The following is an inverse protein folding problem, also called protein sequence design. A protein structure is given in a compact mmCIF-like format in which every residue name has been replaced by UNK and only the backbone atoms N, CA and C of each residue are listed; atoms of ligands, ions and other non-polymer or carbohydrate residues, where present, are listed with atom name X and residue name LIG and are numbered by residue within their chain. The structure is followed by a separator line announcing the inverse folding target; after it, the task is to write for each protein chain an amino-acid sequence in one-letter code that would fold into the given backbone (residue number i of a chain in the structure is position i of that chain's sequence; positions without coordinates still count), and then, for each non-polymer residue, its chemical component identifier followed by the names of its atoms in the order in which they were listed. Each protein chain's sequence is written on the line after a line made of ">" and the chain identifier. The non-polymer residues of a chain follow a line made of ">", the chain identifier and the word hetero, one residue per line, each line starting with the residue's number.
data_IF_727746570299
#
_entry.id   IF_727746570299
#
_cell.length_a   1.000
_cell.length_b   1.000
_cell.length_c   1.000
_cell.angle_alpha   90.00
_cell.angle_beta   90.00
_cell.angle_gamma   90.00
#
_symmetry.space_group_name_H-M   'P 1'
#
loop_
_entity.id
_entity.type
_entity.pdbx_description
1 polymer ?
#
# COMPACT_ATOMS: atom_id res chain seq x y z
N UNK A 1 17.31 14.67 6.89
CA UNK A 1 18.34 15.29 7.98
C UNK A 1 18.11 14.29 9.26
N UNK A 2 19.38 14.65 9.54
CA UNK A 2 19.41 13.55 11.51
C UNK A 2 18.91 14.26 12.20
N UNK A 3 18.39 14.58 12.94
CA UNK A 3 18.37 15.41 14.44
C UNK A 3 19.51 15.08 15.54
N UNK A 4 20.22 16.38 15.16
CA UNK A 4 21.02 16.13 16.22
C UNK A 4 21.11 16.19 17.46
N UNK A 5 20.10 16.43 17.75
CA UNK A 5 19.04 16.93 19.60
C UNK A 5 17.99 16.96 19.31
N UNK A 6 17.34 16.67 20.57
CA UNK A 6 15.22 16.86 20.75
C UNK A 6 15.53 17.37 20.31
N UNK A 7 13.94 17.98 19.63
CA UNK A 7 13.84 19.63 19.21
C UNK A 7 12.65 19.31 19.02
N UNK A 8 11.64 20.99 18.61
CA UNK A 8 10.37 20.91 18.23
C UNK A 8 10.04 21.18 16.84
N UNK A 9 9.92 20.96 15.88
CA UNK A 9 9.34 21.25 14.67
C UNK A 9 8.48 22.04 13.97
N UNK A 10 8.34 22.77 13.43
CA UNK A 10 7.48 23.99 12.79
C UNK A 10 7.29 23.39 11.14
N UNK A 11 6.02 23.16 10.64
CA UNK A 11 6.07 22.96 8.57
C UNK A 11 5.43 24.11 8.46
N UNK A 12 6.03 25.07 7.43
CA UNK A 12 5.54 26.53 7.21
C UNK A 12 5.24 26.53 5.96
N UNK A 13 4.31 27.16 5.38
CA UNK A 13 4.18 27.66 4.19
C UNK A 13 4.52 29.07 4.08
N UNK A 14 5.90 29.53 3.14
CA UNK A 14 5.67 31.05 2.88
C UNK A 14 5.25 30.86 1.68
N UNK A 15 4.26 31.46 1.33
CA UNK A 15 3.62 32.49 0.13
C UNK A 15 4.86 33.52 -0.65
N UNK A 16 4.48 33.37 -1.73
CA UNK A 16 5.82 34.43 -2.82
C UNK A 16 5.20 35.86 -2.14
N UNK A 17 4.03 36.41 -1.62
CA UNK A 17 4.10 38.11 -1.06
C UNK A 17 4.78 37.57 0.33
N UNK A 18 5.32 36.91 0.47
CA UNK A 18 5.90 37.18 1.89
C UNK A 18 5.02 36.55 3.63
N UNK A 19 3.79 36.16 2.87
CA UNK A 19 2.94 35.71 4.18
C UNK A 19 3.01 33.98 4.14
N UNK A 20 3.14 34.33 5.70
CA UNK A 20 3.54 32.79 6.43
C UNK A 20 2.12 31.92 7.03
N UNK A 21 2.55 31.21 6.42
CA UNK A 21 0.89 29.86 6.54
C UNK A 21 1.37 28.86 7.15
N UNK A 22 0.85 28.32 8.88
CA UNK A 22 1.59 27.34 9.44
C UNK A 22 0.77 26.30 9.47
N UNK A 23 1.22 25.40 8.57
CA UNK A 23 1.00 23.90 8.33
C UNK A 23 0.21 22.85 9.40
N UNK A 24 1.93 22.97 10.56
CA UNK A 24 1.98 22.05 11.34
C UNK A 24 2.90 22.92 12.53
N UNK A 25 2.77 22.58 14.05
CA UNK A 25 2.85 23.74 14.53
C UNK A 25 3.55 22.10 15.77
N UNK A 26 4.34 22.46 16.95
CA UNK A 26 4.40 21.41 18.16
C UNK A 26 4.99 19.85 17.49
N UNK A 27 5.72 20.06 16.65
CA UNK A 27 5.71 18.27 15.97
C UNK A 27 7.58 18.02 16.84
N UNK A 28 7.09 16.84 17.81
CA UNK A 28 8.55 16.63 18.33
C UNK A 28 9.24 15.78 18.23
N UNK A 29 10.49 15.94 18.06
CA UNK A 29 11.65 14.78 17.67
C UNK A 29 12.52 14.79 18.27
N UNK A 30 12.90 13.13 18.34
CA UNK A 30 14.13 12.89 19.41
C UNK A 30 15.51 13.32 18.70
N UNK A 31 16.71 13.11 19.49
CA UNK A 31 18.16 13.24 19.06
C UNK A 31 18.39 11.61 17.88
N UNK A 32 18.79 11.80 17.38
CA UNK A 32 18.79 10.62 16.23
C UNK A 32 17.66 10.29 15.14
N UNK A 33 16.97 10.76 15.06
CA UNK A 33 15.83 10.83 14.72
C UNK A 33 15.49 11.38 12.83
N UNK A 34 15.52 10.65 12.39
CA UNK A 34 15.26 10.93 10.67
C UNK A 34 13.90 11.46 9.92
N UNK A 35 14.19 13.04 9.36
CA UNK A 35 13.35 13.71 9.11
C UNK A 35 13.38 14.13 7.45
N UNK A 36 12.75 14.01 7.01
CA UNK A 36 12.61 14.06 5.10
C UNK A 36 11.29 15.00 5.09
N UNK A 37 11.15 15.33 3.75
CA UNK A 37 10.03 15.69 3.38
C UNK A 37 9.84 15.73 1.75
N UNK A 38 8.76 15.73 1.38
CA UNK A 38 8.55 15.29 -0.38
C UNK A 38 7.30 15.94 -0.64
N UNK A 39 7.16 16.00 -1.91
CA UNK A 39 5.90 16.73 -2.39
C UNK A 39 5.88 15.83 -4.14
N UNK A 40 4.34 15.81 -4.34
CA UNK A 40 3.97 15.51 -6.07
C UNK A 40 3.42 16.47 -6.22
N UNK A 41 4.44 16.42 -7.32
CA UNK A 41 3.74 17.61 -8.20
C UNK A 41 2.69 17.86 -8.77
N UNK A 42 1.23 18.34 -8.79
CA UNK A 42 0.10 17.93 -9.39
C UNK A 42 -0.26 18.23 -11.12
N UNK A 43 0.69 18.54 -11.14
CA UNK A 43 0.44 19.35 -12.82
C UNK A 43 1.12 18.21 -13.11
N UNK A 44 2.21 17.59 -13.21
CA UNK A 44 2.94 16.19 -13.30
C UNK A 44 1.82 15.41 -13.41
N UNK A 45 1.66 15.20 -12.14
CA UNK A 45 0.52 14.18 -11.93
C UNK A 45 -0.61 13.85 -12.75
N UNK A 46 -1.84 14.97 -13.00
CA UNK A 46 -2.51 15.46 -13.55
C UNK A 46 -2.17 15.11 -15.84
N UNK A 47 -0.67 15.38 -16.09
CA UNK A 47 -0.34 14.90 -17.30
C UNK A 47 -0.26 13.74 -17.12
N UNK A 48 0.26 12.56 -16.32
CA UNK A 48 0.55 11.14 -16.75
C UNK A 48 -0.82 10.81 -16.62
N UNK A 49 -1.82 11.08 -15.52
CA UNK A 49 -3.16 10.48 -15.63
C UNK A 49 -3.56 10.18 -16.82
N UNK A 50 -3.44 11.67 -17.58
CA UNK A 50 -4.07 12.01 -18.71
C UNK A 50 -4.02 11.29 -20.15
N UNK A 51 -2.42 11.24 -19.67
CA UNK A 51 -1.42 10.18 -20.96
C UNK A 51 -1.76 8.73 -20.79
N UNK A 52 -2.05 7.93 -19.36
CA UNK A 52 -2.72 6.39 -19.39
C UNK A 52 -3.40 6.49 -19.80
N UNK A 53 -4.75 7.17 -19.36
CA UNK A 53 -6.45 7.37 -19.99
C UNK A 53 -6.42 7.47 -21.04
N UNK A 54 -5.45 8.19 -21.98
CA UNK A 54 -5.19 8.05 -23.80
C UNK A 54 -4.76 6.79 -24.17
N UNK A 55 -3.37 6.32 -23.16
CA UNK A 55 -3.00 4.92 -23.86
C UNK A 55 -3.84 3.65 -23.73
N UNK A 56 -4.40 3.69 -22.65
CA UNK A 56 -5.63 2.65 -22.23
C UNK A 56 -6.69 2.32 -23.41
N UNK A 57 -7.13 3.91 -23.78
CA UNK A 57 -8.37 3.58 -24.90
C UNK A 57 -7.34 3.25 -26.23
N UNK A 58 -5.98 3.97 -26.51
CA UNK A 58 -5.40 3.70 -27.42
C UNK A 58 -5.21 2.02 -27.96
N UNK A 59 -4.60 1.21 -26.65
CA UNK A 59 -3.89 0.19 -26.46
C UNK A 59 -5.46 -0.96 -26.14
N UNK A 60 -6.54 -0.27 -26.42
CA UNK A 60 -7.63 -1.14 -26.31
C UNK A 60 -7.61 -2.16 -25.22
N UNK A 61 -7.09 -2.14 -23.83
CA UNK A 61 -7.12 -2.39 -22.77
C UNK A 61 -8.25 -1.71 -21.62
N UNK A 62 -8.18 -2.22 -20.64
CA UNK A 62 -9.01 -1.31 -19.28
C UNK A 62 -8.01 -0.74 -18.80
N UNK A 63 -8.22 -0.04 -18.00
CA UNK A 63 -7.87 1.08 -17.56
C UNK A 63 -8.20 0.85 -16.16
N UNK A 64 -6.97 0.52 -14.91
CA UNK A 64 -6.98 0.21 -13.74
C UNK A 64 -6.24 1.27 -12.92
N UNK A 65 -6.36 2.12 -11.36
CA UNK A 65 -5.91 2.64 -10.91
C UNK A 65 -5.67 1.90 -9.93
N UNK A 66 -4.16 1.89 -9.37
CA UNK A 66 -3.80 0.92 -7.88
C UNK A 66 -3.31 1.94 -6.94
N UNK A 67 -3.86 1.87 -5.97
CA UNK A 67 -3.31 2.95 -4.52
C UNK A 67 -3.42 1.96 -2.97
N UNK A 68 -3.04 3.16 -2.18
CA UNK A 68 -2.68 2.35 -1.04
C UNK A 68 -3.82 3.37 0.05
N UNK A 69 -5.01 3.73 0.01
CA UNK A 69 -5.97 4.54 0.25
C UNK A 69 -6.34 4.35 2.08
N UNK A 70 -6.08 2.95 1.88
CA UNK A 70 -6.72 2.81 3.30
C UNK A 70 -5.68 2.91 4.23
N UNK A 71 -4.13 3.08 4.14
CA UNK A 71 -3.15 3.45 4.72
C UNK A 71 -2.92 5.09 4.58
N UNK A 72 -2.75 5.40 2.93
CA UNK A 72 -2.12 6.59 2.81
C UNK A 72 -3.59 7.68 2.30
N UNK A 73 -4.12 7.84 3.75
CA UNK A 73 -5.30 8.18 4.33
C UNK A 73 -5.92 9.77 3.75
N UNK A 74 -4.79 10.58 3.32
CA UNK A 74 -4.83 12.10 2.76
C UNK A 74 -4.68 12.22 1.49
N UNK A 75 -2.92 11.34 1.49
CA UNK A 75 -2.26 11.87 -0.15
C UNK A 75 -3.34 10.81 -1.65
N UNK A 76 -3.41 9.64 -0.96
CA UNK A 76 -4.14 8.71 -1.69
C UNK A 76 -5.70 8.92 -2.79
N UNK A 77 -6.50 9.73 -1.24
CA UNK A 77 -7.58 10.19 -1.97
C UNK A 77 -7.73 11.86 -2.85
N UNK A 78 -7.05 12.38 -2.36
CA UNK A 78 -6.38 13.82 -3.60
C UNK A 78 -6.05 13.24 -4.84
N UNK A 79 -4.76 12.22 -5.03
CA UNK A 79 -4.57 11.34 -5.97
C UNK A 79 -5.49 10.74 -6.96
N UNK A 80 -6.80 10.21 -6.17
CA UNK A 80 -7.54 9.73 -6.99
C UNK A 80 -8.57 10.33 -7.18
N UNK A 81 -8.95 12.07 -6.81
CA UNK A 81 -9.43 12.76 -7.25
C UNK A 81 -8.91 13.31 -8.75
N UNK A 82 -7.68 13.32 -8.58
CA UNK A 82 -7.10 13.93 -10.05
C UNK A 82 -7.65 12.96 -10.69
N UNK A 83 -7.49 11.77 -10.59
CA UNK A 83 -7.87 10.21 -11.70
C UNK A 83 -9.31 10.69 -11.96
N UNK A 84 -9.95 10.66 -10.84
CA UNK A 84 -11.66 11.02 -11.68
C UNK A 84 -11.64 12.62 -12.44
N UNK A 85 -10.95 13.18 -11.99
CA UNK A 85 -11.27 14.21 -12.64
C UNK A 85 -10.24 14.61 -14.38
N UNK A 86 -9.55 13.45 -14.74
CA UNK A 86 -8.87 13.26 -15.40
C UNK A 86 -9.88 12.61 -16.39
N UNK A 87 -10.43 11.24 -16.03
CA UNK A 87 -10.85 10.77 -16.76
C UNK A 87 -12.41 11.06 -17.36
N UNK A 88 -13.01 12.24 -16.13
CA UNK A 88 -14.46 13.33 -16.61
C UNK A 88 -14.03 14.42 -16.94
N UNK A 89 -12.99 14.72 -17.84
CA UNK A 89 -12.91 16.61 -18.22
C UNK A 89 -14.05 17.13 -18.07
N UNK A 90 -14.92 16.60 -19.33
CA UNK A 90 -16.41 17.02 -19.70
C UNK A 90 -17.36 17.70 -19.08
N UNK A 91 -17.17 16.51 -17.99
CA UNK A 91 -18.40 16.63 -16.68
C UNK A 91 -17.69 17.56 -15.56
N UNK A 92 -16.27 18.13 -15.22
CA UNK A 92 -16.21 18.64 -14.59
C UNK A 92 -15.90 20.18 -14.80
N UNK A 93 -15.85 20.37 -15.93
CA UNK A 93 -15.92 21.44 -16.99
C UNK A 93 -17.02 22.39 -17.29
N UNK A 94 -18.21 21.31 -17.51
CA UNK A 94 -19.52 21.73 -17.32
C UNK A 94 -20.31 21.65 -16.06
N UNK A 95 -19.99 21.26 -15.00
CA UNK A 95 -20.50 21.14 -13.51
C UNK A 95 -19.42 20.90 -12.30
N UNK A 96 -18.54 21.33 -12.72
CA UNK A 96 -17.01 21.50 -11.64
C UNK A 96 -17.80 22.64 -10.47
N UNK A 97 -18.32 23.50 -10.65
CA UNK A 97 -18.70 24.81 -9.84
C UNK A 97 -19.67 24.33 -9.25
N UNK A 98 -20.83 23.61 -10.21
CA UNK A 98 -22.05 23.21 -8.84
C UNK A 98 -22.16 22.27 -8.13
N UNK A 99 -21.05 21.42 -8.45
CA UNK A 99 -20.39 20.12 -7.69
C UNK A 99 -19.59 20.32 -6.24
N UNK A 100 -18.54 21.47 -6.53
CA UNK A 100 -17.83 22.50 -5.55
C UNK A 100 -18.67 23.07 -4.26
N UNK A 101 -20.07 23.59 -4.95
CA UNK A 101 -20.87 24.66 -4.49
C UNK A 101 -21.95 23.42 -3.38
N UNK A 102 -21.78 22.55 -4.48
CA UNK A 102 -22.60 21.70 -3.50
C UNK A 102 -21.90 20.56 -2.31
N UNK A 103 -20.60 21.11 -2.14
CA UNK A 103 -19.43 20.06 -1.42
C UNK A 103 -19.60 18.94 -1.66
N UNK A 104 -19.40 18.44 -2.83
CA UNK A 104 -19.16 17.08 -3.81
C UNK A 104 -17.85 17.12 -3.81
N UNK A 105 -16.90 16.35 -3.58
CA UNK A 105 -15.41 16.25 -3.72
C UNK A 105 -14.74 15.04 -4.59
N UNK A 106 -13.86 15.30 -5.79
CA UNK A 106 -14.02 13.88 -6.38
C UNK A 106 -12.99 12.93 -5.68
N UNK A 107 -12.46 13.40 -4.88
CA UNK A 107 -11.77 12.68 -3.60
C UNK A 107 -12.64 11.74 -3.13
N UNK A 108 -14.20 11.94 -3.02
CA UNK A 108 -14.74 10.66 -2.65
C UNK A 108 -14.97 9.51 -3.74
N UNK A 109 -14.64 9.83 -4.71
CA UNK A 109 -14.91 8.83 -6.21
C UNK A 109 -16.26 8.96 -6.86
N UNK A 110 -16.63 8.11 -7.87
CA UNK A 110 -18.01 8.23 -8.61
C UNK A 110 -18.91 7.83 -7.61
N UNK A 111 -18.84 7.23 -6.89
CA UNK A 111 -20.21 6.67 -5.82
C UNK A 111 -20.20 7.84 -4.69
N UNK A 112 -19.37 8.26 -4.35
CA UNK A 112 -19.78 9.77 -3.67
C UNK A 112 -20.29 10.72 -4.44
N UNK A 113 -19.76 11.16 -5.13
CA UNK A 113 -20.21 12.06 -6.55
C UNK A 113 -21.58 11.65 -7.07
N UNK A 114 -21.81 10.70 -7.29
CA UNK A 114 -23.22 10.05 -8.12
C UNK A 114 -24.49 10.28 -6.60
N UNK A 115 -24.08 9.84 -5.59
CA UNK A 115 -24.82 9.80 -4.24
C UNK A 115 -25.49 10.83 -3.81
N UNK A 116 -24.12 12.06 -4.34
CA UNK A 116 -24.38 13.85 -3.60
C UNK A 116 -24.98 14.32 -4.64
N UNK A 117 -25.09 13.77 -5.81
CA UNK A 117 -26.06 14.72 -7.06
C UNK A 117 -27.17 14.36 -7.27
N UNK A 118 -28.00 13.33 -6.69
CA UNK A 118 -29.43 12.53 -6.29
C UNK A 118 -30.47 13.80 -6.14
N UNK A 119 -30.07 14.66 -5.01
CA UNK A 119 -30.34 15.70 -4.35
C UNK A 119 -30.14 17.40 -4.95
N UNK A 120 -29.41 17.20 -6.40
CA UNK A 120 -29.34 18.31 -7.12
C UNK A 120 -30.34 18.73 -8.35
N UNK A 121 -30.46 19.81 -8.61
CA UNK A 121 -31.51 20.35 -9.61
C UNK A 121 -31.22 19.76 -11.05
N UNK A 122 -29.60 19.43 -11.45
CA UNK A 122 -28.85 19.29 -12.57
C UNK A 122 -28.53 17.69 -12.44
N UNK A 123 -29.00 16.62 -10.86
CA UNK A 123 -28.50 15.56 -10.98
C UNK A 123 -28.62 14.55 -12.28
N UNK A 124 -30.13 14.49 -12.88
CA UNK A 124 -30.20 13.75 -13.77
C UNK A 124 -29.33 13.92 -14.91
N UNK A 125 -28.70 15.12 -15.19
CA UNK A 125 -27.57 15.64 -16.60
C UNK A 125 -26.51 15.24 -15.90
N UNK A 126 -26.18 15.41 -14.77
CA UNK A 126 -24.60 14.95 -14.25
C UNK A 126 -24.09 13.73 -14.14
N UNK A 127 -25.54 12.73 -13.94
CA UNK A 127 -25.16 11.24 -14.18
C UNK A 127 -25.24 10.52 -15.56
N UNK A 128 -25.77 11.84 -16.38
CA UNK A 128 -25.50 11.60 -17.36
C UNK A 128 -24.34 12.24 -18.87
N UNK A 129 -24.11 12.63 -17.57
CA UNK A 129 -22.27 13.04 -17.89
C UNK A 129 -21.80 12.03 -17.57
N UNK A 130 -21.77 11.55 -16.56
CA UNK A 130 -20.44 10.54 -15.85
C UNK A 130 -21.06 9.53 -17.27
N UNK A 131 -21.80 8.99 -17.49
CA UNK A 131 -22.32 7.86 -18.26
C UNK A 131 -21.83 8.03 -20.02
N UNK A 132 -21.68 9.22 -20.35
CA UNK A 132 -21.44 9.82 -21.25
C UNK A 132 -19.55 9.95 -21.50
N UNK A 133 -18.72 10.10 -20.51
CA UNK A 133 -17.47 10.32 -19.97
C UNK A 133 -17.09 8.64 -19.71
N UNK A 134 -17.88 7.75 -19.20
CA UNK A 134 -17.54 6.32 -19.44
C UNK A 134 -17.72 5.10 -20.60
N UNK A 135 -19.00 5.75 -21.61
CA UNK A 135 -18.46 5.13 -22.86
C UNK A 135 -17.64 6.26 -23.63
N UNK A 136 -17.42 7.46 -23.51
CA UNK A 136 -15.83 8.05 -24.75
C UNK A 136 -14.40 7.67 -23.98
N UNK A 137 -14.66 7.10 -22.52
CA UNK A 137 -13.04 6.88 -22.00
C UNK A 137 -12.72 5.54 -22.50
N UNK A 138 -11.24 5.14 -21.99
CA UNK A 138 -11.10 3.55 -21.96
C UNK A 138 -12.15 2.46 -21.15
N UNK A 139 -12.15 1.59 -21.37
CA UNK A 139 -12.92 0.58 -20.74
C UNK A 139 -12.15 0.57 -19.53
N UNK A 140 -13.41 0.82 -18.46
CA UNK A 140 -12.69 0.23 -16.96
C UNK A 140 -12.88 -1.07 -16.41
N UNK A 141 -11.52 -0.90 -15.40
CA UNK A 141 -11.46 -1.98 -14.29
C UNK A 141 -12.72 -2.13 -13.62
N UNK A 142 -13.55 -3.64 -13.04
CA UNK A 142 -14.71 -3.55 -12.47
C UNK A 142 -14.18 -4.05 -11.31
N UNK A 143 -14.81 -2.76 -10.27
CA UNK A 143 -14.85 -3.81 -8.87
C UNK A 143 -16.38 -4.81 -8.89
N UNK A 144 -17.64 -4.32 -9.34
CA UNK A 144 -18.83 -5.15 -9.80
C UNK A 144 -19.30 -5.03 -10.61
N UNK A 145 -19.06 -5.59 -11.63
CA UNK A 145 -19.69 -5.02 -12.76
C UNK A 145 -21.16 -5.59 -13.15
N UNK A 146 -21.74 -6.53 -12.04
CA UNK A 146 -23.13 -6.24 -12.19
C UNK A 146 -24.05 -5.11 -11.61
N UNK A 147 -23.13 -4.49 -11.14
CA UNK A 147 -23.86 -3.19 -10.36
C UNK A 147 -23.25 -2.07 -10.96
N UNK A 148 -21.95 -1.68 -12.33
CA UNK A 148 -21.69 -1.07 -12.61
C UNK A 148 -20.78 0.14 -11.90
N UNK A 149 -20.29 -0.87 -10.49
CA UNK A 149 -19.17 -0.07 -9.85
C UNK A 149 -17.68 -0.19 -10.58
N UNK A 150 -17.09 0.88 -10.88
CA UNK A 150 -16.17 0.61 -11.58
C UNK A 150 -14.72 1.17 -10.41
N UNK A 151 -13.42 1.09 -10.75
CA UNK A 151 -12.21 1.19 -10.42
C UNK A 151 -12.25 2.70 -9.30
N UNK A 152 -13.15 3.70 -10.11
CA UNK A 152 -13.14 5.03 -9.74
C UNK A 152 -14.04 5.36 -8.94
N UNK A 153 -15.18 4.39 -8.23
CA UNK A 153 -15.97 4.67 -7.61
C UNK A 153 -15.69 4.75 -6.44
N UNK A 154 -14.89 4.21 -5.32
CA UNK A 154 -14.48 4.23 -4.48
C UNK A 154 -13.09 4.21 -4.21
N UNK A 155 -12.20 5.33 -3.61
CA UNK A 155 -10.76 4.95 -3.23
C UNK A 155 -10.25 3.83 -2.48
N UNK A 156 -10.90 3.57 -1.73
CA UNK A 156 -10.57 2.13 -0.90
C UNK A 156 -10.96 0.76 -1.60
N UNK A 157 -11.72 0.76 -2.70
CA UNK A 157 -12.00 -0.52 -3.53
C UNK A 157 -10.98 -1.20 -3.88
N UNK A 158 -9.75 -0.55 -4.26
CA UNK A 158 -8.73 -1.15 -4.96
C UNK A 158 -7.73 -0.84 -4.24
N UNK A 159 -7.16 -2.15 -3.98
CA UNK A 159 -5.92 -1.50 -2.59
C UNK A 159 -5.17 -2.70 -3.36
N UNK A 160 -3.54 -1.45 -3.29
CA UNK A 160 -2.73 -2.08 -4.89
C UNK A 160 -1.61 -3.16 -3.83
N UNK A 161 -1.50 -3.43 -2.90
CA UNK A 161 -0.91 -4.52 -2.06
C UNK A 161 -1.38 -5.75 -2.14
N UNK A 162 -3.09 -5.88 -2.76
CA UNK A 162 -3.91 -7.09 -3.01
C UNK A 162 -4.06 -7.07 -4.17
N UNK A 163 -4.51 -6.16 -4.60
CA UNK A 163 -4.93 -5.95 -6.40
C UNK A 163 -3.83 -5.98 -7.60
N UNK A 164 -2.33 -6.02 -7.16
CA UNK A 164 -1.22 -5.90 -8.25
C UNK A 164 -1.35 -7.33 -8.08
N UNK A 165 -0.92 -8.01 -7.08
CA UNK A 165 -0.74 -9.16 -7.00
C UNK A 165 -1.24 -10.28 -7.44
N UNK A 166 -2.67 -9.90 -7.19
CA UNK A 166 -3.85 -10.72 -7.71
C UNK A 166 -3.91 -10.51 -9.30
N UNK A 167 -4.06 -9.57 -9.77
CA UNK A 167 -3.84 -8.75 -11.48
C UNK A 167 -2.69 -10.10 -11.98
N UNK A 168 -1.16 -9.67 -11.30
CA UNK A 168 -0.14 -10.90 -12.28
C UNK A 168 -0.36 -11.88 -11.95
N UNK A 169 -1.02 -12.58 -11.24
CA UNK A 169 -1.16 -14.03 -10.81
C UNK A 169 -2.42 -15.12 -11.68
N UNK A 170 -3.38 -13.77 -12.20
CA UNK A 170 -3.81 -13.94 -13.66
C UNK A 170 -3.48 -13.52 -14.70
N UNK A 171 -2.37 -13.07 -15.12
CA UNK A 171 -1.53 -13.19 -16.44
C UNK A 171 -1.54 -11.42 -16.65
N UNK A 172 -2.08 -10.68 -15.80
CA UNK A 172 -2.21 -9.29 -16.11
C UNK A 172 -3.57 -8.80 -16.59
N UNK A 173 -4.51 -9.77 -16.18
CA UNK A 173 -6.40 -9.30 -16.54
C UNK A 173 -7.11 -9.07 -15.21
N UNK A 174 -8.17 -7.98 -15.76
CA UNK A 174 -8.99 -7.73 -14.72
C UNK A 174 -10.43 -8.06 -14.96
N UNK A 175 -11.50 -7.31 -14.34
CA UNK A 175 -12.70 -8.27 -14.59
C UNK A 175 -13.20 -6.86 -15.51
N UNK A 176 -14.08 -6.91 -16.96
CA UNK A 176 -14.29 -5.61 -17.66
C UNK A 176 -16.02 -5.52 -17.67
N UNK A 177 -16.64 -4.28 -18.07
CA UNK A 177 -17.96 -4.10 -18.05
C UNK A 177 -18.82 -5.16 -18.27
N UNK A 178 -18.26 -6.03 -19.09
CA UNK A 178 -19.03 -7.24 -19.79
C UNK A 178 -18.85 -8.44 -18.75
N UNK A 179 -18.42 -8.66 -17.58
CA UNK A 179 -18.10 -9.17 -16.98
C UNK A 179 -16.81 -10.62 -16.99
N UNK A 180 -16.03 -10.10 -18.13
CA UNK A 180 -15.20 -11.02 -18.45
C UNK A 180 -13.93 -10.62 -18.39
N UNK A 181 -12.63 -11.39 -17.94
CA UNK A 181 -11.23 -10.60 -17.53
C UNK A 181 -10.80 -10.03 -19.49
N UNK A 182 -9.42 -9.18 -19.31
CA UNK A 182 -9.10 -8.54 -20.04
C UNK A 182 -7.88 -7.94 -19.67
N UNK A 183 -7.29 -7.61 -20.49
CA UNK A 183 -5.93 -7.07 -20.50
C UNK A 183 -5.97 -5.76 -19.98
N UNK A 184 -5.39 -5.06 -19.06
CA UNK A 184 -5.15 -4.64 -17.69
C UNK A 184 -4.03 -3.26 -17.86
N UNK A 185 -4.26 -2.14 -17.93
CA UNK A 185 -3.45 -1.21 -17.92
C UNK A 185 -3.23 -0.64 -16.68
N UNK A 186 -2.63 -1.22 -15.73
CA UNK A 186 -2.48 -0.89 -13.95
C UNK A 186 -1.54 0.29 -14.01
N UNK A 187 -2.26 1.28 -13.68
CA UNK A 187 -1.60 2.65 -13.02
C UNK A 187 -1.25 2.96 -11.73
N UNK A 188 -0.06 2.73 -11.72
CA UNK A 188 0.46 3.12 -10.22
C UNK A 188 0.88 4.38 -9.95
N UNK A 189 0.07 5.41 -9.78
CA UNK A 189 0.43 6.94 -9.49
C UNK A 189 2.38 7.11 -8.61
N UNK A 190 1.91 6.50 -7.56
CA UNK A 190 3.29 6.58 -6.84
C UNK A 190 4.45 5.72 -7.36
N UNK A 191 5.25 6.73 -8.13
CA UNK A 191 6.60 5.73 -8.70
C UNK A 191 7.66 5.07 -7.83
N UNK A 192 7.19 5.31 -6.06
CA UNK A 192 8.53 5.17 -5.25
C UNK A 192 8.35 3.74 -5.56
N UNK A 193 7.14 2.59 -5.71
CA UNK A 193 7.14 1.52 -5.08
C UNK A 193 6.56 0.36 -6.49
N UNK A 194 6.18 1.18 -7.66
CA UNK A 194 5.43 0.90 -8.89
C UNK A 194 6.79 -0.16 -9.61
N UNK A 195 7.94 0.43 -9.47
CA UNK A 195 9.22 -1.06 -9.97
C UNK A 195 9.32 -2.19 -9.30
N UNK A 196 8.66 -2.25 -8.27
CA UNK A 196 8.45 -3.82 -7.51
C UNK A 196 7.89 -4.16 -8.57
N UNK A 197 6.38 -4.25 -8.94
CA UNK A 197 5.29 -5.03 -9.37
C UNK A 197 6.24 -5.09 -10.80
N UNK A 198 6.46 -3.77 -11.97
CA UNK A 198 6.99 -3.70 -13.01
C UNK A 198 7.87 -4.90 -13.02
N UNK A 199 9.03 -5.65 -12.02
CA UNK A 199 10.18 -6.32 -11.84
C UNK A 199 9.47 -7.67 -11.75
N UNK A 200 8.27 -8.15 -10.97
CA UNK A 200 7.70 -9.21 -11.10
C UNK A 200 7.26 -9.28 -11.72
N UNK A 201 6.38 -8.77 -13.22
CA UNK A 201 5.99 -8.82 -14.44
C UNK A 201 6.63 -9.28 -15.55
N UNK A 202 7.72 -8.38 -15.49
CA UNK A 202 8.96 -8.53 -16.56
C UNK A 202 9.72 -10.22 -15.81
N UNK A 203 9.77 -10.27 -14.86
CA UNK A 203 9.83 -11.80 -14.78
C UNK A 203 8.66 -12.84 -14.94
N UNK A 204 7.85 -12.81 -14.91
CA UNK A 204 6.91 -13.69 -15.74
C UNK A 204 6.65 -13.78 -17.02
N UNK A 205 6.49 -12.21 -17.37
CA UNK A 205 6.55 -12.28 -19.17
C UNK A 205 7.88 -13.12 -19.70
N UNK A 206 8.99 -12.99 -18.88
CA UNK A 206 10.52 -13.80 -19.42
C UNK A 206 10.67 -15.09 -19.20
N UNK A 207 9.72 -15.71 -17.66
CA UNK A 207 10.13 -17.40 -17.20
C UNK A 207 8.73 -17.57 -17.05
N UNK A 208 7.55 -17.25 -17.10
CA UNK A 208 6.62 -17.57 -17.30
C UNK A 208 5.69 -17.51 -15.52
N UNK A 209 4.71 -18.03 -14.91
CA UNK A 209 3.87 -18.00 -13.77
C UNK A 209 5.35 -18.71 -12.89
N UNK A 210 4.69 -18.72 -11.59
CA UNK A 210 5.75 -19.25 -10.46
C UNK A 210 4.57 -20.33 -10.18
N UNK A 211 5.59 -21.63 -9.88
CA UNK A 211 4.90 -22.96 -9.44
C UNK A 211 4.88 -22.72 -7.99
N UNK A 212 3.88 -22.51 -7.27
CA UNK A 212 3.74 -22.51 -5.81
C UNK A 212 4.34 -23.95 -5.07
N UNK A 213 4.22 -25.10 -5.83
CA UNK A 213 5.26 -26.50 -4.69
C UNK A 213 6.44 -26.27 -5.10
N UNK A 214 7.38 -25.41 -5.70
CA UNK A 214 8.83 -25.41 -6.02
C UNK A 214 9.19 -23.81 -5.55
N UNK A 215 8.50 -22.92 -5.66
CA UNK A 215 9.05 -21.72 -5.15
C UNK A 215 9.58 -21.56 -4.04
N UNK A 216 10.78 -20.58 -3.17
CA UNK A 216 10.98 -19.87 -2.24
C UNK A 216 10.00 -18.95 -1.73
N UNK A 217 10.21 -18.25 -0.63
CA UNK A 217 9.43 -17.47 -0.47
C UNK A 217 10.26 -16.19 0.08
N UNK A 218 9.61 -15.51 0.55
CA UNK A 218 10.06 -13.74 1.13
C UNK A 218 9.60 -13.45 2.42
N UNK A 219 9.93 -13.78 3.52
CA UNK A 219 9.56 -13.27 4.83
C UNK A 219 10.42 -11.93 4.76
N UNK A 220 9.44 -10.97 5.48
CA UNK A 220 9.58 -9.11 6.02
C UNK A 220 10.06 -9.50 7.12
N UNK A 221 10.77 -8.59 7.39
CA UNK A 221 11.57 -7.78 8.68
C UNK A 221 10.97 -6.20 8.13
N UNK A 222 9.87 -6.11 8.57
CA UNK A 222 9.50 -4.49 8.98
C UNK A 222 9.62 -3.70 9.87
N UNK A 223 9.96 -2.25 9.06
CA UNK A 223 9.82 -0.95 10.44
C UNK A 223 8.76 -0.59 10.83
N UNK A 224 8.72 -1.33 11.71
CA UNK A 224 7.04 -1.54 12.31
C UNK A 224 6.65 -1.45 13.24
N UNK A 225 7.61 -0.34 14.06
CA UNK A 225 7.10 0.08 15.49
C UNK A 225 6.14 1.46 15.46
N UNK A 226 5.68 1.67 16.23
CA UNK A 226 4.36 2.57 15.96
C UNK A 226 4.78 3.79 15.99
N UNK A 227 5.84 3.90 16.45
CA UNK A 227 6.66 5.48 16.71
C UNK A 227 7.97 5.67 15.40
N UNK A 228 8.28 4.29 14.77
CA UNK A 228 8.68 4.54 13.35
C UNK A 228 7.71 4.82 11.99
N UNK A 229 7.78 6.17 11.68
CA UNK A 229 7.08 6.82 10.80
C UNK A 229 8.12 6.53 9.63
N UNK A 230 7.48 6.05 8.59
CA UNK A 230 8.44 6.14 7.29
C UNK A 230 7.96 7.56 6.45
N UNK A 231 6.63 6.91 6.58
CA UNK A 231 5.78 7.70 5.20
C UNK A 231 5.04 8.85 6.32
N UNK A 232 4.33 9.89 6.01
CA UNK A 232 3.94 11.37 6.67
C UNK A 232 2.23 11.45 5.87
N UNK A 233 1.68 10.55 7.32
CA UNK A 233 0.24 10.05 7.28
C UNK A 233 -0.35 11.10 8.19
N UNK A 234 -1.57 11.24 7.54
CA UNK A 234 -2.76 11.76 8.02
C UNK A 234 -2.37 13.59 8.60
N UNK A 235 -1.47 13.76 9.58
CA UNK A 235 -1.46 14.88 10.57
C UNK A 235 -0.18 15.88 9.64
N UNK A 236 0.36 14.51 8.81
CA UNK A 236 1.88 16.06 8.16
C UNK A 236 1.71 15.70 6.76
N UNK A 237 0.49 15.70 6.10
CA UNK A 237 0.83 15.58 4.81
C UNK A 237 -0.39 16.16 3.95
N UNK A 238 -0.19 17.26 3.18
CA UNK A 238 -0.79 18.73 3.06
C UNK A 238 -1.66 18.71 1.45
N UNK A 239 -2.55 18.68 1.03
CA UNK A 239 -2.72 19.82 -0.15
C UNK A 239 -2.45 21.28 -0.19
N UNK A 240 -1.51 22.03 -0.88
CA UNK A 240 -0.78 23.07 -0.80
C UNK A 240 -1.85 23.79 -1.39
N UNK A 241 -2.56 25.20 -0.38
CA UNK A 241 -3.34 25.72 -0.70
C UNK A 241 -2.72 27.32 -1.85
N UNK A 242 -1.77 27.47 -1.92
CA UNK A 242 -0.96 28.66 -2.69
C UNK A 242 0.44 28.11 -2.98
N UNK A 243 0.97 28.83 -3.90
CA UNK A 243 2.32 28.85 -4.29
C UNK A 243 3.05 29.39 -3.39
N UNK A 244 4.02 29.07 -3.21
CA UNK A 244 5.07 28.87 -2.12
C UNK A 244 6.41 28.08 -2.27
N UNK A 245 7.05 28.39 -0.72
CA UNK A 245 8.04 27.16 -0.30
C UNK A 245 7.64 26.56 0.88
N UNK A 246 7.38 25.42 1.03
CA UNK A 246 6.92 24.58 1.98
C UNK A 246 8.64 24.25 3.15
N UNK A 247 8.35 25.01 4.40
CA UNK A 247 9.84 24.73 4.61
C UNK A 247 9.55 23.46 5.80
N UNK A 248 10.42 23.08 6.48
CA UNK A 248 10.35 22.07 7.73
C UNK A 248 11.30 23.40 8.78
N UNK A 249 11.21 23.49 9.64
CA UNK A 249 11.91 24.54 10.89
C UNK A 249 12.09 24.15 12.17
N UNK A 250 13.65 24.35 12.70
CA UNK A 250 13.60 23.99 14.57
C UNK A 250 13.28 24.83 15.36
N UNK A 251 13.23 24.83 16.48
CA UNK A 251 12.42 25.91 17.44
C UNK A 251 13.71 27.10 17.33
N UNK A 252 14.97 27.11 16.48
CA UNK A 252 15.91 28.12 16.65
C UNK A 252 15.39 28.93 15.30
N UNK A 253 14.14 28.37 14.55
CA UNK A 253 13.93 28.92 13.20
C UNK A 253 14.91 28.96 11.87
N UNK A 254 15.75 27.93 12.22
CA UNK A 254 16.48 27.07 11.48
C UNK A 254 15.56 26.00 10.07
N UNK A 255 15.49 26.70 8.67
CA UNK A 255 15.34 25.47 7.93
C UNK A 255 16.02 24.05 8.12
N UNK A 256 15.67 23.21 8.26
CA UNK A 256 16.07 21.60 7.64
C UNK A 256 15.85 21.04 6.64
N UNK A 257 14.78 21.34 5.99
CA UNK A 257 13.94 21.34 4.48
C UNK A 257 13.04 22.17 3.71
N UNK A 258 13.35 22.48 2.62
CA UNK A 258 12.38 23.19 1.80
C UNK A 258 11.75 22.66 0.35
N UNK A 259 11.28 22.98 0.28
CA UNK A 259 10.54 22.99 -1.15
C UNK A 259 9.57 23.85 -2.01
N UNK A 260 9.83 24.02 -2.78
CA UNK A 260 8.97 24.70 -3.56
C UNK A 260 7.47 24.28 -4.38
N UNK A 261 6.71 24.58 -4.00
CA UNK A 261 5.17 24.28 -4.37
C UNK A 261 4.58 25.01 -5.18
N UNK A 262 3.54 24.47 -5.79
CA UNK A 262 2.55 25.29 -6.30
C UNK A 262 0.83 24.66 -6.04
N UNK A 263 0.00 25.20 -6.16
CA UNK A 263 -1.33 24.96 -5.75
C UNK A 263 -2.01 23.76 -6.11
N UNK A 264 -2.31 22.94 -4.93
CA UNK A 264 -2.72 21.64 -4.95
C UNK A 264 -1.83 20.57 -5.36
N UNK A 265 -0.28 20.92 -4.87
CA UNK A 265 0.46 19.75 -4.73
C UNK A 265 0.62 19.07 -3.43
N UNK A 266 0.54 17.38 -3.53
CA UNK A 266 0.50 17.53 -2.28
C UNK A 266 1.85 16.92 -1.45
N UNK A 267 1.79 17.66 -0.35
CA UNK A 267 3.19 17.18 0.29
C UNK A 267 3.33 17.07 1.49
N UNK A 268 4.44 16.04 1.92
CA UNK A 268 4.40 15.65 2.84
C UNK A 268 5.70 15.71 3.74
N UNK A 269 5.52 15.55 4.97
CA UNK A 269 6.84 15.29 6.03
C UNK A 269 6.81 13.84 6.24
N UNK A 270 7.89 13.46 6.47
CA UNK A 270 8.54 11.88 7.16
C UNK A 270 9.63 12.11 8.35
N UNK A 271 9.17 11.05 9.38
CA UNK A 271 10.25 10.77 10.19
C UNK A 271 10.28 9.49 10.79
N UNK A 272 11.47 9.20 11.03
CA UNK A 272 11.60 7.41 11.56
C UNK A 272 12.87 7.81 12.71
N UNK A 273 12.21 7.02 13.88
CA UNK A 273 13.02 7.18 15.23
C UNK A 273 14.30 6.21 14.77
N UNK A 274 15.05 6.40 16.14
CA UNK A 274 16.63 6.08 15.99
C UNK A 274 16.40 4.67 16.41
N UNK A 275 15.79 4.61 17.49
CA UNK A 275 15.47 3.37 18.37
C UNK A 275 15.17 2.12 17.52
N UNK A 276 14.06 2.25 16.94
CA UNK A 276 12.92 1.29 16.36
C UNK A 276 14.01 0.92 15.27
N UNK A 277 14.89 1.75 14.44
CA UNK A 277 15.99 1.66 13.06
C UNK A 277 16.77 0.49 14.05
N UNK A 278 17.28 0.78 15.01
CA UNK A 278 18.79 -0.03 15.65
C UNK A 278 18.10 -1.87 15.85
N UNK A 279 16.82 -2.14 16.52
CA UNK A 279 15.87 -3.28 16.73
C UNK A 279 15.47 -3.24 15.03
N UNK A 280 14.84 -2.79 14.40
CA UNK A 280 14.99 -3.31 12.84
C UNK A 280 16.40 -4.20 12.22
N UNK A 281 17.22 -3.14 12.46
CA UNK A 281 19.13 -3.81 11.98
C UNK A 281 18.97 -5.42 12.43
N UNK A 282 18.81 -5.15 13.87
CA UNK A 282 19.22 -5.68 14.66
C UNK A 282 18.48 -7.53 14.13
N UNK A 283 16.99 -7.35 14.21
CA UNK A 283 15.75 -7.78 13.33
C UNK A 283 16.76 -9.11 12.45
N UNK A 284 17.05 -7.79 11.39
CA UNK A 284 17.47 -8.35 10.34
C UNK A 284 18.52 -9.59 10.04
N UNK A 285 19.71 -8.94 11.19
CA UNK A 285 20.83 -10.29 11.41
C UNK A 285 20.34 -11.63 12.15
N UNK A 286 19.67 -11.40 13.41
CA UNK A 286 18.79 -12.40 13.76
C UNK A 286 18.25 -13.12 12.87
N UNK A 287 17.58 -12.92 11.98
CA UNK A 287 16.43 -13.81 11.48
C UNK A 287 17.66 -14.23 10.23
N UNK A 288 18.76 -13.58 9.62
CA UNK A 288 19.53 -13.98 8.97
C UNK A 288 20.11 -15.37 9.32
N UNK A 289 20.83 -14.88 10.47
CA UNK A 289 21.55 -16.45 11.21
C UNK A 289 20.44 -17.06 11.87
N UNK A 290 19.30 -17.22 12.06
CA UNK A 290 18.54 -18.63 11.88
C UNK A 290 18.29 -19.11 11.07
N UNK A 291 17.60 -18.33 10.10
CA UNK A 291 17.54 -19.48 8.71
C UNK A 291 19.05 -19.53 8.25
N UNK A 292 19.98 -18.65 7.57
CA UNK A 292 21.02 -19.06 7.14
C UNK A 292 20.42 -18.30 5.54
N UNK A 293 19.76 -17.46 5.51
CA UNK A 293 18.86 -16.86 4.79
C UNK A 293 19.02 -15.51 4.37
N UNK A 294 20.26 -15.17 3.10
CA UNK A 294 20.50 -13.56 2.70
C UNK A 294 19.42 -12.38 2.94
N UNK A 295 19.78 -11.61 3.69
CA UNK A 295 18.71 -10.24 3.89
C UNK A 295 19.13 -9.50 3.25
N UNK A 296 18.21 -8.68 2.51
CA UNK A 296 17.86 -7.47 1.71
C UNK A 296 17.44 -6.30 1.92
N UNK A 297 18.55 -4.89 2.75
CA UNK A 297 17.17 -4.02 3.01
C UNK A 297 17.06 -3.49 1.51
N UNK A 298 15.80 -3.20 1.57
CA UNK A 298 14.84 -2.57 0.22
C UNK A 298 15.17 -0.90 0.01
N UNK A 299 15.93 -0.30 0.15
CA UNK A 299 16.45 1.11 0.35
C UNK A 299 16.93 1.72 -1.04
N UNK A 300 16.27 2.86 -1.31
CA UNK A 300 17.27 3.60 -2.52
C UNK A 300 17.92 4.35 -1.83
N UNK A 301 19.25 4.74 -2.60
CA UNK A 301 20.17 5.56 -2.41
C UNK A 301 19.48 6.98 -2.92
N UNK A 302 19.19 6.83 -3.82
CA UNK A 302 18.41 8.41 -4.47
C UNK A 302 17.14 8.90 -3.80
N UNK A 303 16.67 8.66 -2.63
CA UNK A 303 15.68 9.00 -2.01
C UNK A 303 16.02 9.10 -0.87
N UNK A 304 15.88 10.72 -0.54
CA UNK A 304 16.98 11.08 0.71
C UNK A 304 16.47 10.51 2.01
N UNK A 305 15.44 10.00 2.20
CA UNK A 305 14.90 9.39 3.29
C UNK A 305 15.46 8.13 3.66
N UNK A 306 15.69 7.05 2.37
CA UNK A 306 16.22 5.83 2.59
C UNK A 306 17.95 6.26 2.65
N UNK A 307 18.46 7.33 2.11
CA UNK A 307 19.86 7.75 1.68
C UNK A 307 20.52 7.70 3.44
N UNK A 308 19.23 8.27 4.27
CA UNK A 308 19.50 8.75 5.77
C UNK A 308 19.18 7.13 6.82
N UNK A 309 19.17 6.58 6.08
CA UNK A 309 18.36 4.91 6.70
C UNK A 309 19.51 4.13 6.26
N UNK A 310 19.94 4.10 4.73
CA UNK A 310 21.09 3.74 5.06
C UNK A 310 22.73 3.57 5.59
N UNK A 311 22.71 5.30 5.73
CA UNK A 311 23.74 5.54 6.66
C UNK A 311 23.63 5.06 8.25
N UNK A 312 22.41 4.70 8.41
CA UNK A 312 21.98 4.06 9.83
C UNK A 312 22.18 2.33 9.84
N UNK A 313 21.98 1.87 8.86
CA UNK A 313 22.15 0.72 8.24
C UNK A 313 24.04 0.15 8.51
N UNK A 314 24.47 0.71 8.06
CA UNK A 314 25.65 0.96 8.05
C UNK A 314 26.61 1.34 9.50
N UNK A 315 25.65 1.89 10.26
CA UNK A 315 26.86 2.30 10.93
C UNK A 315 26.31 1.07 12.26
N UNK A 316 24.75 0.34 11.95
CA UNK A 316 24.76 -0.49 13.51
C UNK A 316 25.02 -1.87 13.06
N UNK A 317 24.98 -2.14 11.75
CA UNK A 317 25.46 -3.78 11.26
C UNK A 317 26.56 -4.25 11.51
N UNK A 318 27.76 -3.25 11.63
CA UNK A 318 28.64 -3.73 12.88
C UNK A 318 28.57 -3.45 14.77
N UNK A 319 27.54 -3.45 14.87
CA UNK A 319 27.22 -3.60 15.91
C UNK A 319 26.82 -5.13 16.40
N UNK A 320 26.45 -6.13 15.33
CA UNK A 320 26.33 -7.33 15.72
C UNK A 320 27.60 -8.02 14.66
N UNK A 321 26.76 -9.34 15.40
CA UNK A 321 28.14 -10.51 14.63
C UNK A 321 27.23 -11.19 13.02
N UNK A 322 28.43 -10.22 12.18
CA UNK A 322 27.42 -10.97 10.76
C UNK A 322 28.52 -11.82 9.86
N UNK A 323 29.43 -12.55 10.69
CA UNK A 323 30.72 -13.24 10.04
C UNK A 323 29.47 -14.24 9.27
N UNK A 324 29.58 -14.99 8.09
CA UNK A 324 28.80 -15.56 7.43
C UNK A 324 27.86 -15.58 6.86
N UNK A 325 27.31 -14.15 7.27
CA UNK A 325 25.74 -14.23 6.73
C UNK A 325 25.73 -13.18 5.53
N UNK A 326 24.58 -13.06 4.30
CA UNK A 326 24.66 -12.31 3.14
C UNK A 326 23.64 -11.38 3.98
N UNK A 327 24.07 -10.04 3.43
CA UNK A 327 23.42 -8.57 4.21
C UNK A 327 23.93 -7.61 2.85
N UNK A 328 22.56 -7.52 2.33
CA UNK A 328 22.84 -6.38 0.77
C UNK A 328 21.92 -5.54 1.03
N UNK A 329 22.36 -4.31 0.46
CA UNK A 329 21.11 -3.11 0.45
C UNK A 329 21.02 -3.29 -1.10
N UNK A 330 19.83 -3.05 -1.45
CA UNK A 330 19.55 -2.68 -2.97
C UNK A 330 17.93 -1.87 -2.89
N UNK A 331 18.21 -1.39 -4.23
CA UNK A 331 16.96 -0.43 -4.47
C UNK A 331 15.85 -1.40 -4.39
N UNK A 332 14.33 -1.06 -4.27
CA UNK A 332 13.08 -1.68 -4.12
C UNK A 332 13.00 -2.30 -5.41
N UNK A 333 13.23 -2.26 -6.96
CA UNK A 333 13.12 -2.74 -7.99
C UNK A 333 14.15 -4.20 -8.32
N UNK A 334 15.39 -3.93 -7.88
CA UNK A 334 16.82 -4.21 -8.10
C UNK A 334 16.51 -5.73 -7.09
N UNK A 335 16.07 -5.48 -5.59
CA UNK A 335 15.99 -6.53 -4.68
C UNK A 335 14.36 -7.20 -4.93
N UNK A 336 13.38 -6.74 -5.76
CA UNK A 336 12.44 -7.29 -6.19
C UNK A 336 13.48 -8.90 -7.16
N UNK A 337 14.21 -8.51 -8.28
CA UNK A 337 14.61 -8.85 -9.09
C UNK A 337 15.28 -9.86 -8.31
N UNK A 338 16.34 -9.66 -7.46
CA UNK A 338 16.88 -10.59 -6.79
C UNK A 338 16.34 -11.68 -6.28
N UNK A 339 15.04 -11.07 -5.09
CA UNK A 339 14.37 -12.00 -4.65
C UNK A 339 13.62 -12.99 -6.18
N UNK A 340 13.30 -12.68 -6.66
CA UNK A 340 12.07 -13.30 -8.03
C UNK A 340 13.35 -14.66 -8.55
N UNK A 341 14.33 -14.08 -8.77
CA UNK A 341 15.42 -15.26 -9.07
C UNK A 341 15.75 -16.23 -8.46
N UNK A 342 15.62 -16.01 -6.98
CA UNK A 342 16.06 -16.84 -5.77
C UNK A 342 14.73 -17.61 -5.49
N UNK A 343 13.72 -17.22 -5.48
CA UNK A 343 12.23 -17.84 -5.50
C UNK A 343 11.67 -19.04 -6.54
N UNK A 344 12.55 -18.49 -7.91
CA UNK A 344 12.21 -19.57 -8.77
C UNK A 344 12.90 -20.95 -8.95
N UNK A 345 14.70 -20.67 -8.12
CA UNK A 345 15.35 -21.40 -7.65
C UNK A 345 15.05 -22.68 -6.53
N UNK A 346 13.64 -22.11 -5.48
CA UNK A 346 13.27 -22.54 -4.13
C UNK A 346 13.94 -22.32 -2.93
N UNK A 347 14.72 -20.96 -3.67
CA UNK A 347 15.54 -20.29 -2.21
C UNK A 347 14.75 -18.92 -1.54
N UNK A 348 15.14 -18.94 -0.45
CA UNK A 348 13.83 -17.78 0.13
C UNK A 348 14.94 -16.62 0.41
N UNK A 349 14.34 -15.59 0.28
CA UNK A 349 14.97 -14.27 0.75
C UNK A 349 14.57 -13.37 1.60
N UNK A 350 15.43 -13.26 2.96
CA UNK A 350 14.41 -11.90 3.71
C UNK A 350 14.23 -10.86 3.42
N UNK A 351 13.44 -10.36 2.93
CA UNK A 351 13.13 -8.46 2.83
C UNK A 351 13.28 -7.64 4.31
N UNK A 352 14.42 -6.79 3.70
CA UNK A 352 14.35 -6.08 5.36
C UNK A 352 13.42 -4.68 4.89
N UNK A 353 12.71 -3.85 4.89
CA UNK A 353 11.41 -3.07 4.47
C UNK A 353 11.09 -1.84 5.61
N UNK A 354 11.03 -0.76 5.51
CA UNK A 354 10.24 0.23 5.87
C UNK A 354 8.83 -0.20 5.63
N UNK A 355 7.95 0.75 6.50
CA UNK A 355 6.60 0.63 6.71
C UNK A 355 5.78 0.60 5.79
N UNK A 356 5.80 0.94 4.64
CA UNK A 356 5.09 0.89 3.47
C UNK A 356 5.47 -0.21 2.34
N UNK A 357 6.10 -0.72 1.95
CA UNK A 357 6.69 -1.52 1.18
C UNK A 357 6.21 -2.89 2.50
N UNK A 358 6.32 -3.00 3.52
CA UNK A 358 5.94 -4.03 4.44
C UNK A 358 4.80 -4.24 3.94
N UNK A 359 4.11 -3.80 3.89
CA UNK A 359 2.56 -3.99 3.49
C UNK A 359 2.29 -4.48 2.23
N UNK A 360 3.13 -4.20 1.09
CA UNK A 360 3.26 -4.51 -0.39
C UNK A 360 4.05 -5.74 -0.47
N UNK A 361 4.58 -5.96 0.38
CA UNK A 361 5.74 -7.58 0.11
C UNK A 361 5.18 -8.63 1.01
N UNK A 362 4.07 -8.30 2.32
CA UNK A 362 3.13 -9.31 2.66
C UNK A 362 2.67 -9.49 2.20
N UNK A 363 1.84 -9.00 1.35
CA UNK A 363 0.72 -9.72 0.00
C UNK A 363 1.26 -9.78 -1.42
N UNK A 364 2.13 -8.83 -1.55
CA UNK A 364 2.59 -9.51 -2.93
C UNK A 364 3.22 -11.22 -3.03
N UNK A 365 4.11 -11.57 -2.60
CA UNK A 365 4.40 -13.30 -2.47
C UNK A 365 3.63 -14.40 -2.25
N UNK A 366 3.15 -14.12 -0.82
CA UNK A 366 1.76 -14.56 -0.35
C UNK A 366 0.72 -14.96 -1.32
N UNK A 367 0.33 -13.92 -2.11
CA UNK A 367 -1.16 -13.83 -2.67
C UNK A 367 -0.34 -14.69 -4.11
N UNK A 368 0.87 -14.52 -4.34
CA UNK A 368 1.77 -15.30 -5.94
C UNK A 368 1.92 -16.72 -5.91
N UNK A 369 2.52 -17.00 -4.03
CA UNK A 369 2.63 -18.50 -3.50
C UNK A 369 1.16 -18.83 -2.79
N UNK A 370 0.03 -18.30 -2.73
CA UNK A 370 -1.09 -19.11 -2.01
C UNK A 370 -2.25 -18.63 -2.50
N UNK A 371 -2.35 -17.66 -3.26
CA UNK A 371 -3.32 -17.37 -4.08
C UNK A 371 -4.43 -16.19 -3.20
N UNK A 372 -4.04 -15.97 -1.51
CA UNK A 372 -4.29 -15.24 -1.13
C UNK A 372 -3.21 -14.61 0.38
N UNK A 373 -3.97 -13.33 0.55
CA UNK A 373 -2.68 -12.39 2.07
C UNK A 373 -2.59 -14.19 2.95
N UNK A 374 -1.32 -13.97 3.14
CA UNK A 374 -0.95 -14.23 4.78
C UNK A 374 -0.12 -13.64 5.56
N UNK A 375 -0.59 -12.15 5.11
CA UNK A 375 -0.16 -10.86 6.64
C UNK A 375 0.24 -11.78 7.51
N UNK A 376 -0.91 -12.09 8.30
CA UNK A 376 -0.69 -12.54 9.92
C UNK A 376 0.95 -13.50 9.72
N UNK A 377 0.94 -14.76 8.84
CA UNK A 377 1.51 -15.50 9.12
C UNK A 377 3.13 -15.07 8.66
N UNK A 378 3.30 -13.72 7.67
CA UNK A 378 4.78 -13.28 7.61
C UNK A 378 4.90 -12.35 8.78
N UNK A 379 3.70 -11.98 9.94
CA UNK A 379 4.16 -11.19 10.81
C UNK A 379 4.18 -11.68 12.33
N UNK A 380 3.76 -12.83 12.33
CA UNK A 380 3.96 -13.44 13.39
C UNK A 380 5.49 -13.54 14.10
N UNK A 381 6.16 -13.80 13.75
CA UNK A 381 7.87 -14.49 13.22
C UNK A 381 8.57 -12.64 13.97
N UNK A 382 7.82 -11.60 13.30
CA UNK A 382 7.82 -9.96 13.93
C UNK A 382 7.12 -9.85 15.12
N UNK A 383 6.41 -10.60 15.42
CA UNK A 383 5.52 -9.78 16.78
C UNK A 383 6.32 -11.03 17.84
N UNK A 384 6.96 -12.25 17.48
CA UNK A 384 7.68 -13.13 18.20
C UNK A 384 9.00 -12.26 19.03
N UNK A 385 9.53 -11.39 17.85
CA UNK A 385 10.92 -11.08 17.81
C UNK A 385 10.81 -9.38 18.17
N UNK A 386 10.29 -8.76 18.10
CA UNK A 386 9.35 -7.35 18.27
C UNK A 386 9.84 -7.09 19.87
N UNK A 387 10.42 -7.61 20.74
CA UNK A 387 10.52 -7.03 22.08
C UNK A 387 10.02 -6.13 22.38
N UNK A 388 10.72 -5.08 21.67
CA UNK A 388 11.03 -3.26 22.25
C UNK A 388 10.10 -2.49 21.87
N UNK A 389 9.41 -2.71 20.81
CA UNK A 389 8.16 -1.85 20.48
C UNK A 389 7.14 -2.85 20.17
N UNK A 390 6.01 -2.05 20.09
CA UNK A 390 4.88 -2.27 19.61
C UNK A 390 4.84 -2.65 18.50
N UNK A 391 4.60 -3.07 17.41
CA UNK A 391 4.24 -3.61 16.29
C UNK A 391 3.38 -2.81 15.58
N UNK A 392 2.64 -2.04 14.62
CA UNK A 392 1.32 -2.38 14.02
C UNK A 392 0.88 -2.96 13.33
N UNK A 393 1.74 -3.86 13.10
CA UNK A 393 1.17 -5.42 12.59
C UNK A 393 -0.20 -6.16 13.16
N UNK A 394 0.13 -6.52 14.25
CA UNK A 394 -1.48 -6.91 14.97
C UNK A 394 -2.25 -6.45 14.93
N UNK A 395 -2.40 -5.26 14.51
CA UNK A 395 -3.69 -3.82 15.00
C UNK A 395 -4.55 -4.43 13.90
N UNK A 396 -4.79 -5.31 13.03
CA UNK A 396 -5.75 -5.94 12.23
C UNK A 396 -6.39 -7.02 12.43
N UNK A 397 -6.09 -7.85 13.24
CA UNK A 397 -6.10 -9.29 13.78
C UNK A 397 -7.05 -9.74 15.06
N UNK A 398 -6.79 -8.26 15.90
CA UNK A 398 -8.52 -8.36 16.97
C UNK A 398 -9.38 -7.74 16.21
N UNK A 399 -9.36 -7.13 15.22
CA UNK A 399 -10.48 -6.00 14.08
C UNK A 399 -11.35 -7.45 13.82
N UNK A 400 -10.93 -8.49 12.82
CA UNK A 400 -11.13 -9.33 12.32
C UNK A 400 -11.71 -10.41 13.48
N UNK A 401 -11.27 -10.67 14.22
CA UNK A 401 -11.67 -11.66 15.63
C UNK A 401 -13.55 -10.88 15.47
N UNK A 402 -13.37 -9.86 15.90
CA UNK A 402 -14.21 -8.60 16.48
C UNK A 402 -15.31 -9.30 15.18
N UNK A 403 -15.08 -8.77 13.81
CA UNK A 403 -16.06 -8.86 12.74
C UNK A 403 -16.22 -10.32 12.58
N UNK A 404 -15.55 -11.29 12.94
CA UNK A 404 -16.18 -12.75 12.89
C UNK A 404 -17.33 -12.82 14.02
N UNK A 405 -16.72 -12.35 15.09
CA UNK A 405 -17.86 -13.03 16.08
C UNK A 405 -19.01 -11.61 15.98
N UNK A 406 -18.80 -10.30 15.58
CA UNK A 406 -20.39 -9.61 14.94
C UNK A 406 -21.07 -9.99 14.25
N UNK A 407 -20.42 -10.58 13.17
CA UNK A 407 -20.79 -10.42 11.59
C UNK A 407 -20.98 -11.93 11.23
N UNK A 408 -20.42 -13.04 11.55
CA UNK A 408 -20.74 -14.04 11.41
C UNK A 408 -19.65 -14.31 10.52
N UNK A 409 -18.75 -13.31 9.40
CA UNK A 409 -18.16 -14.08 8.48
C UNK A 409 -16.93 -13.19 8.55
N UNK A 410 -15.66 -13.34 7.86
CA UNK A 410 -14.39 -13.15 7.93
C UNK A 410 -14.11 -12.28 6.36
N UNK A 411 -13.20 -11.56 6.25
CA UNK A 411 -13.39 -10.87 4.79
C UNK A 411 -12.13 -12.03 4.44
N UNK A 412 -12.19 -12.18 2.62
CA UNK A 412 -11.50 -13.08 2.14
C UNK A 412 -10.16 -13.03 2.22
N UNK A 413 -9.75 -11.92 2.45
CA UNK A 413 -7.97 -11.86 2.16
C UNK A 413 -7.49 -12.12 3.89
N UNK A 414 -8.58 -12.11 4.62
CA UNK A 414 -8.26 -13.27 6.56
C UNK A 414 -8.50 -14.73 6.06
N UNK A 415 -9.08 -15.07 5.28
CA UNK A 415 -9.37 -16.46 5.28
C UNK A 415 -8.39 -17.00 5.39
N UNK A 416 -7.30 -17.21 4.27
CA UNK A 416 -6.36 -18.02 3.93
C UNK A 416 -5.08 -18.53 5.66
N UNK A 417 -4.92 -17.11 6.19
CA UNK A 417 -4.47 -17.12 7.35
C UNK A 417 -4.81 -18.08 8.56
N UNK A 418 -6.76 -17.39 8.28
CA UNK A 418 -7.22 -18.80 9.88
C UNK A 418 -7.32 -19.97 8.99
N UNK A 419 -7.03 -20.66 7.64
CA UNK A 419 -6.86 -21.38 7.25
C UNK A 419 -5.59 -22.28 7.65
N UNK A 420 -4.41 -21.54 7.47
CA UNK A 420 -2.74 -22.07 7.65
C UNK A 420 -2.97 -21.70 8.89
N UNK A 421 -3.45 -21.32 9.84
CA UNK A 421 -3.50 -21.03 11.68
C UNK A 421 -4.39 -22.74 12.32
N UNK A 422 -5.51 -22.54 11.45
CA UNK A 422 -5.95 -24.32 11.71
C UNK A 422 -5.16 -25.41 11.48
N UNK A 423 -4.83 -25.37 10.70
CA UNK A 423 -3.73 -26.89 10.13
C UNK A 423 -2.59 -26.73 11.14
N UNK A 424 -2.13 -25.46 11.17
CA UNK A 424 -0.81 -25.27 12.34
C UNK A 424 -0.99 -26.13 13.36
N UNK A 425 -2.56 -25.58 14.26
CA UNK A 425 -2.78 -25.82 15.04
C UNK A 425 -2.58 -27.44 15.32
N UNK A 426 -4.11 -27.81 14.36
CA UNK A 426 -3.76 -29.69 14.22
C UNK A 426 -2.42 -29.98 13.98
N UNK A 427 -1.34 -29.27 13.31
CA UNK A 427 0.02 -30.31 13.26
C UNK A 427 0.01 -30.40 14.74
N UNK A 428 0.69 -29.05 14.97
CA UNK A 428 0.83 -29.27 16.49
C UNK A 428 0.38 -30.03 17.58
N UNK A 429 -1.18 -30.19 17.71
CA UNK A 429 -1.58 -31.33 18.63
C UNK A 429 -1.10 -32.25 18.34
N UNK A 430 -1.43 -32.94 17.07
CA UNK A 430 -0.79 -34.57 16.08
C UNK A 430 0.61 -33.89 16.97
N UNK A 431 1.50 -33.62 16.84
CA UNK A 431 2.98 -33.93 17.15
C UNK A 431 3.46 -33.92 18.77
N UNK A 432 2.82 -33.33 19.06
CA UNK A 432 2.54 -33.25 20.81
C UNK A 432 1.94 -33.87 21.82
N UNK A 433 0.87 -34.62 21.05
CA UNK A 433 0.05 -34.94 21.64
C UNK A 433 -0.74 -33.94 22.76
N UNK A 434 -1.15 -32.76 22.14
CA UNK A 434 -1.47 -31.37 23.20
C UNK A 434 -3.18 -31.05 22.26
N UNK A 435 -4.21 -32.18 22.98
CA UNK A 435 -5.58 -31.59 23.19
C UNK A 435 -6.10 -30.53 22.90
N UNK A 436 -5.34 -29.48 23.77
CA UNK A 436 -5.89 -28.21 23.43
C UNK A 436 -5.75 -27.52 22.46
N UNK A 437 -4.41 -27.70 21.40
CA UNK A 437 -4.26 -27.71 20.30
C UNK A 437 -5.28 -27.81 18.93
N UNK A 438 -5.16 -29.55 19.25
CA UNK A 438 -6.13 -30.47 18.36
C UNK A 438 -7.36 -29.60 18.02
N UNK A 439 -7.97 -29.59 19.54
CA UNK A 439 -9.52 -29.05 19.44
C UNK A 439 -9.60 -27.56 19.52
N UNK A 440 -8.57 -26.34 19.25
CA UNK A 440 -8.56 -25.39 18.75
C UNK A 440 -8.16 -25.26 17.16
N UNK A 441 -7.44 -26.05 16.57
CA UNK A 441 -7.51 -26.37 15.61
C UNK A 441 -8.47 -26.75 14.62
N UNK A 442 -9.52 -27.59 15.28
CA UNK A 442 -10.44 -27.94 14.74
C UNK A 442 -11.94 -26.82 14.59
N UNK A 443 -12.00 -26.20 15.82
CA UNK A 443 -12.24 -25.08 15.74
C UNK A 443 -12.71 -24.13 14.56
N UNK A 444 -11.30 -23.67 15.01
CA UNK A 444 -10.84 -22.72 13.28
C UNK A 444 -11.00 -23.48 12.31
N UNK A 445 -10.86 -24.54 11.53
CA UNK A 445 -11.29 -24.99 10.58
C UNK A 445 -12.74 -24.99 10.35
N UNK A 446 -13.40 -25.33 11.33
CA UNK A 446 -14.78 -25.72 11.00
C UNK A 446 -15.56 -24.23 11.24
N UNK A 447 -14.97 -23.36 11.76
CA UNK A 447 -15.32 -21.50 11.40
C UNK A 447 -14.80 -21.15 9.90
N UNK A 448 -13.93 -21.26 9.87
CA UNK A 448 -13.35 -20.88 7.71
C UNK A 448 -14.21 -21.88 6.78
N UNK A 449 -14.63 -22.83 7.32
CA UNK A 449 -15.54 -23.91 6.55
C UNK A 449 -17.01 -23.11 6.45
N UNK A 450 -17.37 -22.81 7.19
CA UNK A 450 -18.89 -21.68 8.04
C UNK A 450 -18.42 -21.19 6.84
N UNK A 451 -17.44 -20.16 7.14
CA UNK A 451 -16.84 -18.87 5.61
C UNK A 451 -17.55 -19.34 4.19
N UNK A 452 -16.43 -20.00 4.30
CA UNK A 452 -16.62 -20.59 2.55
C UNK A 452 -17.67 -21.29 2.36
N UNK A 453 -18.52 -22.08 2.82
CA UNK A 453 -19.95 -22.14 2.60
C UNK A 453 -21.00 -21.12 2.27
N UNK A 454 -20.57 -20.21 3.31
CA UNK A 454 -21.59 -18.75 3.58
C UNK A 454 -21.25 -17.78 1.80
N UNK A 455 -19.95 -18.09 1.53
CA UNK A 455 -19.22 -17.46 0.59
C UNK A 455 -19.78 -17.84 -0.71
N UNK A 456 -20.39 -19.27 -0.82
CA UNK A 456 -20.54 -19.58 -1.92
C UNK A 456 -21.73 -19.47 -2.49
N UNK A 457 -21.60 -18.51 -3.00
CA UNK A 457 -23.35 -17.63 -3.17
C UNK A 457 -23.32 -18.43 -4.73
N UNK A 458 -24.49 -19.35 -5.33
CA UNK A 458 -24.98 -19.67 -6.47
C UNK A 458 -24.91 -19.09 -7.62
N UNK A 459 -24.93 -17.34 -7.75
CA UNK A 459 -24.20 -16.66 -8.58
C UNK A 459 -23.23 -15.97 -8.89
N UNK A 460 -21.92 -16.89 -7.95
CA UNK A 460 -20.68 -16.38 -8.09
C UNK A 460 -19.81 -17.68 -9.42
N UNK A 461 -19.21 -16.78 -10.39
CA UNK A 461 -18.49 -17.86 -11.14
C UNK A 461 -17.06 -18.10 -10.07
N UNK A 462 -16.54 -19.17 -9.73
CA UNK A 462 -15.42 -19.74 -8.70
C UNK A 462 -14.19 -18.86 -9.71
N UNK A 463 -13.67 -18.40 -8.70
CA UNK A 463 -12.66 -17.73 -8.84
C UNK A 463 -12.96 -16.64 -8.15
N UNK A 464 -13.79 -15.47 -8.61
CA UNK A 464 -14.19 -14.32 -8.30
C UNK A 464 -14.12 -14.10 -6.98
N UNK A 465 -13.17 -12.83 -6.68
CA UNK A 465 -12.66 -12.47 -5.09
C UNK A 465 -14.08 -11.75 -4.95
N UNK A 466 -14.22 -11.93 -3.54
CA UNK A 466 -15.68 -11.21 -3.11
C UNK A 466 -15.68 -9.52 -2.70
N UNK A 467 -15.59 -9.30 -3.42
CA UNK A 467 -15.37 -7.42 -3.46
C UNK A 467 -16.77 -6.61 -2.67
N UNK A 468 -17.56 -7.14 -1.51
CA UNK A 468 -18.76 -7.08 -0.77
C UNK A 468 -17.70 -6.70 0.38
N UNK A 469 -16.43 -6.13 0.53
CA UNK A 469 -16.32 -5.43 2.10
C UNK A 469 -15.50 -4.51 1.82
#
# INVERSE_FOLDING_TARGET
>A
VVMPAADTLSIVLKGANGTETVLKDGLAVEAGEVVDSTFMNVAALRRFLTEQIARAKADDVLFSLHMKATMMKVSDPIIFGHAVQAFFPTLFEQYGEQLAAAGVSPNDGLGGLLSAVKDLPEGEAIEAAVKQGLADGPRMAMVDDRKGITNLHVPSDVIIDASMPAMIRIGGHMWGPDGNEDDCLAVIPDSSYAGVYAAVIEDCKANGAYDPATMGSVPNVGLMARKAEEYGSHDKTFEIPAAGTVEIRNSAGEVLTSHDVEPGDIWRACQTKDEPIRDWVKLAVTRARASQTPAVFWLDETRAHDANLIEKVKAYLPEHDTDGLTIEIMAPAEATTYSVERIRRGEDTISVTGNVLRDYLTDLFPILELGTSAKMLSIVPLLAGGGLFETGAGGSAPKHVQQFLEEGHLRWDSLGEFCALGESLKFLGEMKDNNKARVLGLAVETATQGVLDNNRSPDRKAGQPDNRD
#
